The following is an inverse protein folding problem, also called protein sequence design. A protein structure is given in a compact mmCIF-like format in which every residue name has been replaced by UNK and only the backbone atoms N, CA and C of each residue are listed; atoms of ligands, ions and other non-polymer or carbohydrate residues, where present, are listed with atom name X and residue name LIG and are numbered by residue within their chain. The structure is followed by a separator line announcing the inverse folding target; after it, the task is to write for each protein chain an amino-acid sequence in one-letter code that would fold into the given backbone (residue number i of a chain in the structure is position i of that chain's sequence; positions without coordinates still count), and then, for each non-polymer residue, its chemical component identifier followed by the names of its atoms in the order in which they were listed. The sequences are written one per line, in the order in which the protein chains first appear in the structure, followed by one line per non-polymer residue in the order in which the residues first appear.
data_IF_836081506878
#
_entry.id   IF_836081506878
#
_cell.length_a   1.000
_cell.length_b   1.000
_cell.length_c   1.000
_cell.angle_alpha   90.00
_cell.angle_beta   90.00
_cell.angle_gamma   90.00
#
_symmetry.space_group_name_H-M   'P 1'
#
loop_
_entity.id
_entity.type
_entity.pdbx_description
1 polymer ?
#
# COMPACT_ATOMS: atom_id res chain seq x y z
N UNK A 1 -17.04 -6.93 5.01
CA UNK A 1 -15.99 -7.70 4.46
C UNK A 1 -14.55 -7.09 5.30
N UNK A 2 -13.57 -8.00 6.19
CA UNK A 2 -12.87 -7.97 6.68
C UNK A 2 -11.60 -6.90 5.75
N UNK A 3 -10.95 -6.28 5.92
CA UNK A 3 -9.97 -5.78 5.14
C UNK A 3 -9.28 -6.87 4.67
N UNK A 4 -8.62 -8.19 5.53
CA UNK A 4 -7.65 -9.08 4.88
C UNK A 4 -8.57 -9.57 3.60
N UNK A 5 -9.78 -9.64 3.91
CA UNK A 5 -10.34 -10.59 3.02
C UNK A 5 -10.62 -9.40 1.75
N UNK A 6 -10.72 -8.49 1.92
CA UNK A 6 -10.56 -6.85 0.68
C UNK A 6 -9.11 -7.12 -0.51
N UNK A 7 -8.22 -7.48 0.59
CA UNK A 7 -6.62 -8.04 0.17
C UNK A 7 -6.87 -9.14 -0.43
N UNK A 8 -7.55 -10.12 -0.24
CA UNK A 8 -7.10 -11.68 -0.52
C UNK A 8 -7.73 -11.34 -2.12
N UNK A 9 -9.37 -11.40 -1.90
CA UNK A 9 -10.04 -11.17 -3.11
C UNK A 9 -9.64 -10.23 -4.24
N UNK A 10 -8.57 -9.53 -4.13
CA UNK A 10 -8.02 -8.07 -4.22
C UNK A 10 -7.04 -8.66 -5.33
N UNK A 11 -6.36 -9.88 -4.34
CA UNK A 11 -5.19 -10.61 -5.00
C UNK A 11 -5.49 -11.88 -6.11
N UNK A 12 -6.54 -12.05 -5.71
CA UNK A 12 -7.05 -13.24 -6.51
C UNK A 12 -7.83 -12.81 -8.00
N UNK A 13 -8.34 -11.26 -8.07
CA UNK A 13 -8.72 -10.67 -9.38
C UNK A 13 -7.79 -9.59 -9.94
N UNK A 14 -6.43 -9.93 -9.12
CA UNK A 14 -5.46 -9.05 -10.08
C UNK A 14 -5.57 -7.75 -10.05
N UNK A 15 -6.38 -6.86 -8.66
CA UNK A 15 -6.77 -5.82 -8.23
C UNK A 15 -6.00 -5.50 -6.89
N UNK A 16 -4.50 -5.59 -6.62
CA UNK A 16 -4.34 -5.28 -5.30
C UNK A 16 -3.92 -3.48 -5.90
N UNK A 17 -4.02 -2.84 -7.05
CA UNK A 17 -4.02 -1.67 -6.84
C UNK A 17 -5.19 -0.87 -6.70
N UNK A 18 -6.53 -1.23 -6.99
CA UNK A 18 -7.71 -1.14 -6.91
C UNK A 18 -7.56 -1.11 -5.19
N UNK A 19 -7.31 -1.76 -4.22
CA UNK A 19 -7.39 -1.95 -2.88
C UNK A 19 -6.37 -1.49 -2.41
N UNK A 20 -5.41 -0.50 -2.52
CA UNK A 20 -4.20 0.74 -2.39
C UNK A 20 -4.64 1.84 -2.39
N UNK A 21 -5.30 1.89 -3.25
CA UNK A 21 -5.82 3.22 -3.46
C UNK A 21 -7.34 3.45 -2.95
N UNK A 22 -8.00 2.46 -2.55
CA UNK A 22 -9.35 2.39 -1.82
C UNK A 22 -10.32 2.95 -2.62
N UNK A 23 -10.38 1.80 -4.27
CA UNK A 23 -11.37 2.07 -5.04
C UNK A 23 -12.58 0.77 -5.10
N UNK A 24 -13.87 1.55 -5.03
CA UNK A 24 -14.94 0.49 -5.79
C UNK A 24 -15.01 -0.22 -4.35
N UNK A 25 -15.56 -1.30 -4.63
CA UNK A 25 -15.53 -2.79 -3.47
C UNK A 25 -14.34 -2.61 -2.60
N UNK A 26 -12.89 -2.27 -2.77
CA UNK A 26 -12.05 -2.29 -1.77
C UNK A 26 -11.76 -1.29 -1.06
N UNK A 27 -12.51 -0.10 -1.11
CA UNK A 27 -12.24 0.93 -0.44
C UNK A 27 -12.53 0.53 1.18
N UNK A 28 -11.68 1.33 1.99
CA UNK A 28 -11.65 1.08 3.79
C UNK A 28 -11.93 2.50 3.80
N UNK A 29 -13.17 2.76 4.76
CA UNK A 29 -13.56 3.52 5.30
C UNK A 29 -13.21 4.23 6.45
N UNK A 30 -12.78 5.49 6.43
CA UNK A 30 -11.99 6.04 8.26
C UNK A 30 -13.27 5.83 8.76
N UNK A 31 -12.82 5.53 10.48
CA UNK A 31 -13.27 5.54 11.57
C UNK A 31 -14.34 6.55 11.22
N UNK A 32 -15.56 6.84 11.64
CA UNK A 32 -16.37 8.25 11.98
C UNK A 32 -15.40 9.75 12.61
N UNK A 33 -14.96 9.65 13.48
CA UNK A 33 -14.13 10.02 14.33
C UNK A 33 -12.89 10.40 13.57
N UNK A 34 -12.36 10.24 12.84
CA UNK A 34 -11.53 11.00 12.02
C UNK A 34 -11.66 11.23 10.95
N UNK A 35 -11.50 12.88 10.66
CA UNK A 35 -11.57 14.17 9.67
C UNK A 35 -9.93 14.05 8.85
N UNK A 36 -10.11 12.89 7.90
CA UNK A 36 -9.57 13.02 6.94
C UNK A 36 -10.14 13.11 5.67
N UNK A 37 -9.62 13.67 4.67
CA UNK A 37 -10.23 13.77 3.52
C UNK A 37 -8.91 12.73 2.38
N UNK A 38 -7.94 12.16 2.87
CA UNK A 38 -7.52 11.12 2.09
C UNK A 38 -8.38 9.96 1.96
N UNK A 39 -7.81 9.77 0.09
CA UNK A 39 -8.91 8.70 -0.34
C UNK A 39 -9.22 7.74 0.38
N UNK A 40 -7.89 6.94 0.74
CA UNK A 40 -8.09 5.62 1.50
C UNK A 40 -7.14 5.79 3.30
N UNK A 41 -7.49 4.69 3.96
CA UNK A 41 -6.92 4.60 4.92
C UNK A 41 -5.76 3.47 5.21
N UNK A 42 -4.62 4.25 4.94
CA UNK A 42 -3.28 3.99 4.74
C UNK A 42 -2.99 2.78 5.93
N UNK A 43 -3.24 3.22 6.77
CA UNK A 43 -3.07 3.16 8.23
C UNK A 43 -4.12 1.36 8.32
N UNK A 44 -4.88 1.34 8.15
CA UNK A 44 -5.60 0.11 8.08
C UNK A 44 -5.22 -0.83 7.10
N UNK A 45 -4.68 -0.12 5.80
CA UNK A 45 -4.55 -1.25 4.59
C UNK A 45 -3.08 -1.82 4.51
N UNK A 46 -2.55 -0.74 5.99
CA UNK A 46 -0.90 -1.89 5.95
C UNK A 46 -1.30 -2.47 7.46
N UNK A 47 -1.77 -2.32 7.93
CA UNK A 47 -1.68 -3.20 9.46
C UNK A 47 -2.93 -3.92 9.46
N UNK A 48 -4.06 -4.10 8.86
CA UNK A 48 -4.84 -4.96 9.07
C UNK A 48 -5.46 -5.82 8.16
N UNK A 49 -4.72 -5.63 6.77
CA UNK A 49 -4.52 -6.11 5.12
C UNK A 49 -3.36 -6.72 5.27
N UNK A 50 -1.95 -5.56 4.68
CA UNK A 50 -0.62 -6.47 4.50
C UNK A 50 -0.10 -7.08 5.39
N UNK A 51 0.42 -6.35 6.60
CA UNK A 51 1.35 -7.19 7.98
C UNK A 51 0.46 -8.49 8.18
N UNK A 52 -1.16 -8.01 8.81
CA UNK A 52 -1.46 -9.20 8.84
C UNK A 52 -1.65 -10.09 7.94
N UNK A 53 -1.42 -10.41 6.62
CA UNK A 53 -1.86 -11.23 5.65
C UNK A 53 -0.36 -11.80 5.26
N UNK A 54 0.81 -11.18 5.50
CA UNK A 54 2.41 -11.40 5.86
C UNK A 54 2.10 -12.29 6.81
N UNK A 55 2.15 -12.02 7.81
CA UNK A 55 2.45 -12.91 9.48
C UNK A 55 1.68 -14.17 8.88
N UNK A 56 0.72 -14.24 8.38
CA UNK A 56 -1.09 -15.17 8.52
C UNK A 56 -0.26 -16.28 7.62
N UNK A 57 0.28 -15.79 6.41
CA UNK A 57 0.38 -16.44 5.33
C UNK A 57 1.58 -16.11 4.27
N UNK A 58 2.92 -16.54 5.34
CA UNK A 58 3.63 -16.49 4.66
C UNK A 58 4.16 -16.96 3.01
N UNK A 59 3.66 -18.22 2.66
CA UNK A 59 3.12 -18.17 1.36
C UNK A 59 3.02 -17.82 0.62
N UNK A 60 2.20 -16.10 0.27
CA UNK A 60 2.05 -15.52 -0.45
C UNK A 60 2.47 -14.68 -0.75
N UNK A 61 4.31 -14.16 0.12
CA UNK A 61 4.89 -13.33 -0.12
C UNK A 61 4.74 -11.50 -0.41
N UNK A 62 3.59 -11.44 0.53
CA UNK A 62 3.19 -9.77 0.62
C UNK A 62 3.73 -8.78 0.31
N UNK A 63 5.49 -9.36 0.69
CA UNK A 63 5.80 -7.85 0.91
C UNK A 63 6.41 -7.80 -1.03
N UNK A 64 6.84 -9.08 -1.39
CA UNK A 64 7.16 -8.71 -2.67
C UNK A 64 5.95 -8.17 -3.88
N UNK A 65 4.87 -8.78 -3.46
CA UNK A 65 3.74 -8.59 -3.89
C UNK A 65 3.44 -7.19 -3.74
N UNK A 66 3.54 -6.04 -2.72
CA UNK A 66 3.23 -4.88 -2.30
C UNK A 66 4.37 -4.30 -3.10
N UNK A 67 5.43 -4.41 -3.21
CA UNK A 67 6.93 -3.74 -3.74
C UNK A 67 6.49 -3.60 -4.76
N UNK A 68 6.02 -5.08 -5.78
CA UNK A 68 6.23 -4.69 -7.35
C UNK A 68 4.72 -3.94 -7.60
N UNK A 69 4.01 -4.24 -7.05
CA UNK A 69 2.27 -2.83 -7.34
C UNK A 69 2.92 -1.41 -6.89
N UNK A 70 3.89 -1.39 -6.20
CA UNK A 70 4.16 0.01 -5.49
C UNK A 70 4.85 0.71 -7.58
N UNK A 71 5.71 -0.22 -7.44
CA UNK A 71 6.59 -0.37 -8.78
C UNK A 71 5.54 0.18 -9.97
N UNK A 72 4.60 -0.60 -10.12
CA UNK A 72 3.50 -0.44 -11.17
C UNK A 72 2.88 1.11 -11.20
N UNK A 73 2.48 1.30 -9.74
CA UNK A 73 1.39 2.50 -9.21
C UNK A 73 2.88 3.35 -9.69
N UNK A 74 4.00 3.97 -9.58
CA UNK A 74 4.61 4.71 -10.00
C UNK A 74 4.71 5.32 -11.57
N UNK A 75 4.15 4.56 -12.46
CA UNK A 75 4.56 4.39 -13.87
C UNK A 75 2.94 4.92 -14.56
N UNK A 76 1.77 5.23 -13.21
CA UNK A 76 0.51 5.24 -14.13
C UNK A 76 0.18 6.75 -14.04
N UNK A 77 -0.32 7.43 -13.01
CA UNK A 77 -0.56 8.84 -12.99
C UNK A 77 -0.18 9.31 -11.61
N UNK A 78 -0.21 11.23 -11.13
CA UNK A 78 -0.08 11.98 -10.20
C UNK A 78 -0.87 11.01 -8.95
N UNK A 79 -1.79 10.64 -9.00
CA UNK A 79 -2.48 9.92 -7.81
C UNK A 79 -1.83 9.04 -7.52
N UNK A 80 -1.62 8.18 -8.35
CA UNK A 80 -1.16 6.82 -7.73
C UNK A 80 0.53 6.96 -7.18
N UNK A 81 1.34 7.77 -7.41
CA UNK A 81 2.35 8.43 -7.48
C UNK A 81 1.89 8.74 -5.72
N UNK A 82 1.21 9.46 -5.89
CA UNK A 82 0.74 10.04 -3.94
C UNK A 82 0.34 9.19 -3.17
N UNK A 83 -0.23 7.92 -3.52
CA UNK A 83 -0.68 6.73 -2.62
C UNK A 83 0.57 6.25 -2.21
N UNK A 84 1.49 6.02 -3.53
CA UNK A 84 2.58 5.06 -3.16
C UNK A 84 3.68 5.84 -1.83
N UNK A 85 3.76 7.49 -2.15
CA UNK A 85 4.51 8.47 -1.35
C UNK A 85 3.78 7.87 0.18
N UNK A 86 2.58 7.82 0.24
CA UNK A 86 1.55 7.45 1.51
C UNK A 86 2.42 6.30 2.21
N UNK A 87 2.48 5.34 1.49
CA UNK A 87 2.56 3.93 1.86
C UNK A 87 4.01 3.73 1.94
N UNK A 88 5.15 4.58 1.48
CA UNK A 88 6.78 4.79 1.28
C UNK A 88 6.85 4.92 3.03
N UNK A 89 6.14 6.23 2.82
CA UNK A 89 6.21 7.08 4.59
C UNK A 89 5.93 6.32 5.72
N UNK A 90 4.69 5.71 5.95
CA UNK A 90 4.25 4.82 6.53
C UNK A 90 5.08 3.66 7.05
N UNK A 91 5.59 3.18 5.50
CA UNK A 91 6.31 2.14 5.94
C UNK A 91 8.21 1.81 6.18
N UNK A 92 8.33 3.66 6.06
CA UNK A 92 9.42 3.97 6.35
C UNK A 92 9.62 4.00 8.09
N UNK A 93 8.56 4.61 8.82
CA UNK A 93 8.32 5.10 10.03
C UNK A 93 8.32 3.57 10.66
N UNK A 94 7.54 2.81 10.36
CA UNK A 94 7.32 1.20 11.22
C UNK A 94 8.71 0.71 11.35
N UNK A 95 9.48 0.74 9.80
CA UNK A 95 10.75 -0.20 10.07
C UNK A 95 11.81 0.56 10.95
N UNK A 96 11.77 2.11 10.92
CA UNK A 96 12.43 2.83 12.25
C UNK A 96 12.58 2.59 13.45
N UNK A 97 11.03 2.31 13.50
CA UNK A 97 10.48 1.74 15.23
C UNK A 97 10.64 0.50 15.58
N UNK A 98 11.09 -0.62 14.42
CA UNK A 98 10.91 -1.73 14.64
C UNK A 98 9.39 -2.57 14.41
N UNK A 99 8.37 -1.56 14.27
CA UNK A 99 6.83 -2.17 14.40
C UNK A 99 6.85 -3.16 13.05
N UNK A 100 7.16 -3.13 12.06
CA UNK A 100 7.29 -3.65 10.80
C UNK A 100 7.45 -5.04 10.19
N UNK A 101 6.57 -6.02 10.24
CA UNK A 101 6.87 -7.39 10.09
C UNK A 101 7.98 -7.31 8.86
N UNK A 102 7.96 -6.71 7.76
CA UNK A 102 9.33 -7.06 7.31
C UNK A 102 9.75 -5.71 6.79
N UNK A 103 10.55 -5.60 5.74
CA UNK A 103 11.50 -4.45 5.04
C UNK A 103 11.07 -4.55 3.69
N UNK A 104 10.91 -3.63 3.16
CA UNK A 104 10.86 -2.72 1.42
C UNK A 104 12.66 -2.38 1.22
N UNK A 105 12.25 -2.93 -0.19
CA UNK A 105 13.53 -2.26 -1.17
C UNK A 105 13.73 -0.52 -0.73
N UNK A 106 14.02 0.35 -0.05
CA UNK A 106 13.66 1.75 -0.24
C UNK A 106 14.49 2.50 -1.18
N UNK A 107 15.95 1.51 -1.14
CA UNK A 107 16.86 2.61 -2.56
C UNK A 107 16.35 2.32 -3.99
N UNK A 108 15.76 0.91 -4.25
CA UNK A 108 14.54 1.00 -5.31
C UNK A 108 13.56 2.01 -5.31
N UNK A 109 12.71 1.51 -4.28
CA UNK A 109 11.59 2.47 -4.52
C UNK A 109 11.79 4.10 -4.24
N UNK A 110 12.64 4.06 -3.64
CA UNK A 110 12.67 5.92 -3.64
C UNK A 110 13.14 6.47 -4.78
N UNK A 111 14.18 5.91 -5.72
CA UNK A 111 14.89 5.72 -6.83
C UNK A 111 13.88 6.44 -7.80
N UNK A 112 12.58 4.85 -7.93
CA UNK A 112 12.27 4.89 -9.21
C UNK A 112 11.06 6.07 -8.39
N UNK A 113 10.54 6.68 -7.56
CA UNK A 113 9.60 7.34 -6.79
C UNK A 113 10.15 8.77 -7.27
N UNK A 114 11.31 9.31 -7.59
CA UNK A 114 11.67 10.51 -7.44
C UNK A 114 11.68 10.54 -9.06
N UNK A 115 12.17 9.44 -9.77
CA UNK A 115 11.81 9.81 -11.14
C UNK A 115 10.44 9.72 -12.20
N UNK A 116 9.64 9.64 -11.16
CA UNK A 116 7.80 9.27 -11.56
C UNK A 116 7.60 10.86 -11.15
N UNK A 117 8.20 11.60 -9.98
CA UNK A 117 8.14 12.78 -9.55
C UNK A 117 8.05 13.87 -10.45
N UNK A 118 9.82 13.30 -11.06
CA UNK A 118 10.22 14.42 -12.68
C UNK A 118 9.90 14.27 -13.76
N UNK A 119 8.95 13.13 -13.93
CA UNK A 119 8.27 12.85 -15.26
C UNK A 119 6.77 13.37 -14.97
N UNK A 120 6.29 13.97 -14.19
CA UNK A 120 4.71 14.83 -13.71
C UNK A 120 5.00 16.14 -13.64
N UNK A 121 6.33 16.49 -13.73
CA UNK A 121 6.60 17.89 -13.45
C UNK A 121 5.39 19.15 -14.19
#
# INVERSE_FOLDING_TARGET
MDIKQKLLRAIENNKVIDFLEGKGQYKIEFHQWVSSNAPTDITQIMTQGIYKLYIERPDMNIDKVLENKLLEMMNLNEFHVYIVLQIIYFQLIREQRGDSPFRLDMEKLLKKNREALIKNK
#
